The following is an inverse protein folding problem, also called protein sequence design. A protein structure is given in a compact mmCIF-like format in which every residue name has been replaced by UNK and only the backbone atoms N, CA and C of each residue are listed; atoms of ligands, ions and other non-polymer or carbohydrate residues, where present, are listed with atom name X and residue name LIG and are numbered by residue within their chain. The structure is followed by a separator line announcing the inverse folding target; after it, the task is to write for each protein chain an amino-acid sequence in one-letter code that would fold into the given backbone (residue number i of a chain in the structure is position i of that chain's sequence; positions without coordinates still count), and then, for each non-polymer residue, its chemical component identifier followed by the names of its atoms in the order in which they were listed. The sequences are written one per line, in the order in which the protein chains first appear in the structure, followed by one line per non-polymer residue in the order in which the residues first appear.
data_IF_537817695959
#
_entry.id   IF_537817695959
#
_cell.length_a   1.000
_cell.length_b   1.000
_cell.length_c   1.000
_cell.angle_alpha   90.00
_cell.angle_beta   90.00
_cell.angle_gamma   90.00
#
_symmetry.space_group_name_H-M   'P 1'
#
loop_
_entity.id
_entity.type
_entity.pdbx_description
1 polymer ?
#
# COMPACT_ATOMS: atom_id res chain seq x y z
N UNK A 1 13.24 22.86 -13.05
CA UNK A 1 12.73 22.82 -12.00
C UNK A 1 12.94 21.23 -11.20
N UNK A 2 14.13 20.82 -10.54
CA UNK A 2 14.03 19.12 -10.37
C UNK A 2 12.92 18.64 -10.14
N UNK A 3 12.43 18.11 -10.01
CA UNK A 3 11.39 17.12 -9.88
C UNK A 3 12.33 16.12 -8.63
N UNK A 4 11.11 16.32 -7.39
CA UNK A 4 11.45 15.79 -5.80
C UNK A 4 11.36 14.15 -6.33
N UNK A 5 10.20 13.81 -6.63
CA UNK A 5 9.46 12.44 -7.14
C UNK A 5 10.69 11.55 -7.86
N UNK A 6 11.45 12.14 -8.88
CA UNK A 6 11.83 11.31 -9.59
C UNK A 6 13.66 11.42 -8.76
N UNK A 7 13.87 11.98 -7.77
CA UNK A 7 14.95 11.58 -6.54
C UNK A 7 14.80 10.68 -6.25
N UNK A 8 13.59 9.96 -5.11
CA UNK A 8 12.88 8.96 -4.57
C UNK A 8 12.91 7.57 -5.32
N UNK A 9 14.41 6.79 -4.82
CA UNK A 9 14.56 5.89 -5.43
C UNK A 9 14.20 4.36 -4.61
N UNK A 10 13.94 4.85 -3.01
CA UNK A 10 13.54 3.64 -2.32
C UNK A 10 12.87 4.53 -1.09
N UNK A 11 12.03 3.80 -0.16
CA UNK A 11 11.19 3.86 1.20
C UNK A 11 12.72 4.91 1.76
N UNK A 12 14.15 4.69 1.95
CA UNK A 12 14.50 5.30 2.60
C UNK A 12 15.50 6.96 2.37
N UNK A 13 14.91 7.13 0.58
CA UNK A 13 14.77 8.58 0.22
C UNK A 13 13.90 9.29 0.76
N UNK A 14 12.71 9.08 1.46
CA UNK A 14 11.56 9.49 2.18
C UNK A 14 11.90 10.19 3.85
N UNK A 15 13.02 9.62 4.39
CA UNK A 15 13.59 9.20 5.63
C UNK A 15 14.78 10.75 5.69
N UNK A 16 14.30 11.52 6.17
CA UNK A 16 15.21 12.84 6.56
C UNK A 16 14.27 14.08 5.81
N UNK A 17 13.62 13.61 4.94
CA UNK A 17 13.03 15.03 4.37
C UNK A 17 12.14 15.84 5.51
N UNK A 18 11.66 16.86 5.17
CA UNK A 18 10.44 17.90 5.94
C UNK A 18 9.59 17.79 5.58
N UNK A 19 8.27 18.38 6.27
CA UNK A 19 7.17 18.32 6.01
C UNK A 19 6.75 19.18 5.02
N UNK A 20 7.23 19.81 4.62
CA UNK A 20 7.26 21.07 3.56
C UNK A 20 7.54 20.17 2.17
N UNK A 21 8.84 19.12 2.44
CA UNK A 21 8.97 18.70 1.14
C UNK A 21 8.35 16.90 0.70
N UNK A 22 7.93 16.78 2.09
CA UNK A 22 6.61 15.54 1.98
C UNK A 22 5.16 16.13 1.09
N UNK A 23 5.00 17.23 1.58
CA UNK A 23 3.80 17.97 1.11
C UNK A 23 4.18 18.14 -0.07
N UNK A 24 5.23 18.70 -1.32
CA UNK A 24 5.89 19.02 -2.26
C UNK A 24 5.46 17.90 -3.36
N UNK A 25 6.27 16.20 -2.19
CA UNK A 25 6.36 15.15 -2.96
C UNK A 25 4.69 14.67 -3.52
N UNK A 26 4.29 14.87 -2.70
CA UNK A 26 2.45 14.55 -2.41
C UNK A 26 1.73 14.84 -3.59
N UNK A 27 2.30 16.40 -3.81
CA UNK A 27 1.58 17.18 -5.40
C UNK A 27 2.34 16.61 -6.02
N UNK A 28 3.27 16.35 -6.51
CA UNK A 28 4.00 15.51 -7.92
C UNK A 28 3.53 14.48 -8.09
N UNK A 29 3.40 13.55 -6.91
CA UNK A 29 3.10 12.32 -7.19
C UNK A 29 1.62 12.04 -7.37
N UNK A 30 0.30 12.97 -6.87
CA UNK A 30 -1.09 13.21 -7.81
C UNK A 30 -0.86 13.71 -8.84
N UNK A 31 -0.16 14.62 -9.27
CA UNK A 31 0.43 14.68 -11.14
C UNK A 31 0.79 13.98 -12.16
N UNK A 32 1.62 13.27 -11.42
CA UNK A 32 2.21 11.62 -12.20
C UNK A 32 0.90 10.73 -12.20
N UNK A 33 0.32 10.78 -10.82
CA UNK A 33 -0.52 9.65 -11.14
C UNK A 33 -2.02 9.73 -12.13
N UNK A 34 -2.36 11.60 -11.69
CA UNK A 34 -3.68 11.46 -13.29
C UNK A 34 -2.98 11.43 -14.23
N UNK A 35 -1.65 11.80 -14.40
CA UNK A 35 -0.99 11.80 -16.03
C UNK A 35 -0.95 10.26 -16.83
N UNK A 36 -0.75 9.79 -15.77
CA UNK A 36 -0.53 8.11 -15.75
C UNK A 36 -1.67 7.55 -16.09
N UNK A 37 -2.82 7.25 -15.41
CA UNK A 37 -3.85 6.47 -15.27
C UNK A 37 -5.00 7.41 -16.57
N UNK A 38 -4.74 8.51 -17.05
CA UNK A 38 -5.60 9.48 -18.38
C UNK A 38 -4.90 8.74 -19.60
N UNK A 39 -3.92 8.10 -19.57
CA UNK A 39 -3.54 7.38 -20.49
C UNK A 39 -3.55 6.04 -20.21
N UNK A 40 -3.36 5.14 -19.66
CA UNK A 40 -3.16 4.14 -19.37
C UNK A 40 -4.89 3.04 -18.67
N UNK A 41 -5.68 4.13 -18.57
CA UNK A 41 -6.57 3.53 -17.55
C UNK A 41 -6.08 3.31 -16.05
N UNK A 42 -7.49 2.74 -15.30
CA UNK A 42 -6.76 1.66 -14.25
C UNK A 42 -7.45 2.72 -12.64
N UNK A 43 -7.06 2.57 -11.62
CA UNK A 43 -7.43 3.08 -10.57
C UNK A 43 -7.00 4.02 -9.97
N UNK A 44 -7.67 5.34 -10.50
CA UNK A 44 -7.16 7.00 -10.21
C UNK A 44 -8.08 7.06 -8.68
N UNK A 45 -8.68 7.38 -8.26
CA UNK A 45 -9.53 7.81 -6.95
C UNK A 45 -8.81 7.03 -6.00
N UNK A 46 -8.55 5.64 -5.81
CA UNK A 46 -8.27 5.21 -4.67
C UNK A 46 -6.69 5.40 -4.21
N UNK A 47 -6.06 5.72 -5.66
CA UNK A 47 -4.66 6.21 -5.49
C UNK A 47 -4.61 7.75 -5.22
N UNK A 48 -5.22 8.39 -5.49
CA UNK A 48 -5.19 9.86 -4.98
C UNK A 48 -5.63 10.14 -3.62
N UNK A 49 -6.46 9.08 -2.85
CA UNK A 49 -6.75 9.20 -1.35
C UNK A 49 -5.77 8.33 -0.37
N UNK A 50 -5.02 7.56 -1.26
CA UNK A 50 -4.15 6.97 -0.40
C UNK A 50 -2.91 7.78 -0.42
N UNK A 51 -2.50 8.88 -1.40
CA UNK A 51 -1.25 9.49 -1.47
C UNK A 51 -0.28 9.57 0.00
N UNK A 52 -1.11 11.03 1.01
CA UNK A 52 -0.12 11.32 2.11
C UNK A 52 -0.07 9.32 3.36
N UNK A 53 -1.56 8.64 3.07
CA UNK A 53 -0.99 7.92 3.99
C UNK A 53 -0.13 7.04 3.56
N UNK A 54 0.62 6.65 1.99
CA UNK A 54 1.38 5.55 1.79
C UNK A 54 2.67 6.25 2.07
N UNK A 55 2.95 7.68 2.17
CA UNK A 55 4.42 8.77 2.48
C UNK A 55 4.10 8.19 3.87
N UNK A 56 3.70 8.39 4.55
CA UNK A 56 3.68 8.58 6.35
C UNK A 56 4.12 6.89 6.62
N UNK A 57 3.39 5.78 5.69
CA UNK A 57 3.82 4.61 5.95
C UNK A 57 5.18 4.71 5.59
N UNK A 58 5.63 5.02 4.64
CA UNK A 58 6.95 4.49 4.13
C UNK A 58 7.95 5.29 4.42
N UNK A 59 7.27 6.55 5.40
CA UNK A 59 8.38 7.42 6.10
C UNK A 59 8.57 7.12 7.85
N UNK A 60 7.64 6.21 8.10
CA UNK A 60 7.62 5.76 9.59
C UNK A 60 8.50 3.73 9.64
N UNK A 61 8.19 3.10 8.70
CA UNK A 61 8.18 2.01 8.77
C UNK A 61 9.22 1.76 7.61
N UNK A 62 10.05 0.44 7.83
CA UNK A 62 11.06 0.19 6.96
C UNK A 62 10.85 -0.86 5.60
N UNK A 63 10.29 -0.50 5.24
CA UNK A 63 10.07 -1.56 3.64
C UNK A 63 11.54 -1.68 2.99
N UNK A 64 11.70 -2.90 2.71
CA UNK A 64 10.60 -4.31 3.05
C UNK A 64 11.05 -4.95 4.13
N UNK A 65 11.71 -4.87 5.02
CA UNK A 65 12.03 -5.22 6.22
C UNK A 65 10.48 -5.48 6.96
N UNK A 66 9.81 -4.51 6.94
CA UNK A 66 8.62 -4.34 7.65
C UNK A 66 7.75 -4.92 6.55
N UNK A 67 6.50 -5.32 7.09
CA UNK A 67 5.70 -6.19 5.99
C UNK A 67 4.27 -5.15 5.64
N UNK A 68 4.34 -4.15 4.84
CA UNK A 68 2.69 -3.60 4.21
C UNK A 68 1.98 -4.24 3.52
N UNK A 69 0.86 -4.52 3.49
CA UNK A 69 0.17 -5.55 2.73
C UNK A 69 -1.09 -4.21 2.50
N UNK A 70 -1.11 -4.28 1.36
CA UNK A 70 -2.39 -3.57 0.73
C UNK A 70 -3.82 -4.51 0.17
N UNK A 71 -4.96 -4.17 0.82
CA UNK A 71 -5.82 -5.22 0.80
C UNK A 71 -6.46 -4.91 -0.83
N UNK A 72 -6.86 -5.89 -1.46
CA UNK A 72 -7.19 -5.81 -2.69
C UNK A 72 -5.97 -4.95 -4.02
N UNK A 73 -5.29 -4.12 -3.38
CA UNK A 73 -4.23 -4.02 -4.04
C UNK A 73 -4.52 -2.47 -4.84
N UNK A 74 -5.21 -1.91 -5.47
CA UNK A 74 -5.68 -1.10 -6.52
C UNK A 74 -5.33 0.67 -6.15
N UNK A 75 -5.48 0.22 -4.42
CA UNK A 75 -5.08 1.82 -4.02
C UNK A 75 -3.34 1.89 -3.94
N UNK A 76 -2.23 0.80 -4.07
CA UNK A 76 -1.15 0.74 -4.31
C UNK A 76 -0.14 1.47 -5.31
N UNK A 77 -0.54 2.42 -6.40
CA UNK A 77 0.61 3.15 -7.24
C UNK A 77 1.12 4.14 -6.07
N UNK A 78 0.73 5.17 -5.28
CA UNK A 78 2.03 5.64 -4.79
C UNK A 78 3.06 4.55 -3.86
N UNK A 79 2.35 3.38 -3.45
CA UNK A 79 3.07 2.20 -2.86
C UNK A 79 4.21 2.48 -4.56
N UNK A 80 4.26 1.52 -5.36
CA UNK A 80 5.08 1.67 -6.61
C UNK A 80 5.95 2.43 -6.98
N UNK A 81 5.17 3.66 -7.32
CA UNK A 81 6.29 4.63 -7.27
C UNK A 81 7.76 5.30 -6.02
N UNK A 82 7.06 5.07 -4.50
CA UNK A 82 8.10 5.25 -3.82
C UNK A 82 9.20 3.43 -3.34
N UNK A 83 8.86 2.73 -3.74
CA UNK A 83 10.03 1.43 -3.80
C UNK A 83 10.59 1.32 -5.27
N UNK A 84 11.01 2.35 -6.16
CA UNK A 84 11.65 2.26 -7.25
C UNK A 84 11.14 2.05 -8.24
N UNK A 85 9.42 2.30 -8.71
CA UNK A 85 9.07 1.97 -9.54
C UNK A 85 8.81 3.09 -10.30
N UNK A 86 9.28 4.57 -10.12
CA UNK A 86 8.41 5.37 -10.70
C UNK A 86 8.41 5.47 -12.12
N UNK A 87 9.67 5.59 -12.27
CA UNK A 87 10.12 5.36 -13.80
C UNK A 87 9.17 4.50 -14.67
N UNK A 88 9.15 3.21 -14.20
CA UNK A 88 8.18 2.59 -14.92
C UNK A 88 6.78 2.01 -15.12
N UNK A 89 5.81 3.36 -13.86
CA UNK A 89 4.72 3.34 -13.60
C UNK A 89 3.74 3.80 -14.81
N UNK A 90 4.77 4.34 -16.21
CA UNK A 90 3.93 4.48 -17.41
C UNK A 90 2.95 3.13 -17.93
N UNK A 91 3.75 2.23 -17.90
CA UNK A 91 3.50 0.68 -18.58
C UNK A 91 2.40 0.13 -17.01
N UNK A 92 2.17 0.67 -16.24
CA UNK A 92 1.06 0.21 -15.28
C UNK A 92 0.12 -0.54 -16.14
N UNK A 93 -0.52 -2.09 -15.85
CA UNK A 93 -1.73 -3.01 -16.63
C UNK A 93 -1.23 -2.84 -17.74
N UNK A 94 -0.61 -2.63 -18.58
CA UNK A 94 -0.08 -2.80 -20.07
C UNK A 94 0.38 -4.25 -20.37
N UNK A 95 0.69 -4.80 -21.29
CA UNK A 95 1.05 -6.00 -21.10
C UNK A 95 3.11 -5.94 -21.20
N UNK A 96 3.37 -7.22 -20.92
CA UNK A 96 4.64 -7.02 -20.32
C UNK A 96 5.36 -5.50 -19.16
N UNK A 97 3.85 -5.04 -18.85
CA UNK A 97 4.54 -3.63 -17.47
C UNK A 97 3.69 -4.24 -16.20
N UNK A 98 4.19 -2.49 -15.48
CA UNK A 98 3.75 -3.36 -14.14
C UNK A 98 2.30 -3.65 -14.16
N UNK A 99 2.34 -4.55 -12.99
CA UNK A 99 0.96 -5.23 -12.57
C UNK A 99 0.06 -3.51 -11.84
N UNK A 100 -1.00 -3.90 -11.85
CA UNK A 100 -2.31 -2.66 -11.06
C UNK A 100 -2.64 -3.27 -9.98
N UNK A 101 -1.82 -4.07 -9.23
CA UNK A 101 -2.24 -4.88 -8.07
C UNK A 101 -0.55 -5.06 -7.21
N UNK A 102 -0.12 -5.05 -5.88
CA UNK A 102 1.26 -5.43 -5.23
C UNK A 102 1.40 -7.12 -6.36
N UNK A 103 2.50 -7.39 -6.38
CA UNK A 103 2.43 -8.76 -7.38
C UNK A 103 4.14 -9.01 -6.26
N UNK A 104 4.13 -10.48 -5.85
CA UNK A 104 5.52 -10.62 -4.95
C UNK A 104 6.71 -10.35 -5.93
N UNK A 105 6.52 -11.18 -6.53
CA UNK A 105 7.55 -11.24 -8.03
C UNK A 105 7.74 -9.99 -9.10
N UNK A 106 7.15 -9.39 -8.80
CA UNK A 106 7.65 -8.00 -9.30
C UNK A 106 8.55 -6.95 -8.46
N UNK A 107 8.39 -6.83 -7.30
CA UNK A 107 9.18 -5.78 -5.76
C UNK A 107 8.77 -7.12 -4.47
N UNK A 108 10.41 -6.74 -3.80
CA UNK A 108 10.19 -7.32 -2.55
C UNK A 108 9.43 -6.20 -1.78
N UNK A 109 9.04 -5.25 -2.09
CA UNK A 109 8.35 -4.22 -1.38
C UNK A 109 6.62 -4.71 -0.99
N UNK A 110 6.22 -5.55 -2.47
CA UNK A 110 5.03 -5.97 -2.50
C UNK A 110 4.89 -7.93 -1.56
N UNK A 111 4.83 -7.39 -0.17
CA UNK A 111 4.85 -8.52 0.50
C UNK A 111 4.03 -9.53 0.67
N UNK A 112 2.25 -9.48 0.18
CA UNK A 112 1.75 -10.13 -0.45
C UNK A 112 1.05 -9.99 -1.47
N UNK A 113 0.67 -10.55 -2.13
CA UNK A 113 0.13 -10.69 -3.72
C UNK A 113 -1.36 -10.24 -3.36
N UNK A 114 -2.20 -9.25 -3.82
CA UNK A 114 -3.00 -8.86 -3.69
C UNK A 114 -4.40 -8.71 -4.72
N UNK A 115 -5.87 -8.75 -4.91
CA UNK A 115 -6.47 -8.23 -6.18
C UNK A 115 -7.86 -9.09 -5.64
N UNK A 116 -8.24 -9.96 -5.05
CA UNK A 116 -9.49 -9.69 -4.01
C UNK A 116 -9.16 -9.29 -2.84
N UNK A 117 -10.38 -8.68 -2.35
CA UNK A 117 -10.65 -8.07 -1.12
C UNK A 117 -10.71 -8.53 -0.26
N UNK A 118 -10.38 -8.51 1.23
CA UNK A 118 -10.54 -8.61 2.68
C UNK A 118 -9.84 -9.92 3.21
N UNK A 119 -8.49 -9.66 2.37
CA UNK A 119 -7.43 -10.65 2.96
C UNK A 119 -6.32 -10.33 3.23
N UNK A 120 -6.37 -9.09 3.58
CA UNK A 120 -4.91 -8.92 3.99
C UNK A 120 -4.72 -8.79 5.71
N UNK A 121 -5.83 -8.77 6.57
CA UNK A 121 -5.39 -8.78 7.57
C UNK A 121 -5.24 -10.39 7.99
N UNK A 122 -5.80 -10.83 7.03
CA UNK A 122 -5.75 -12.92 7.47
C UNK A 122 -4.09 -13.04 6.93
N UNK A 123 -3.39 -12.13 5.97
CA UNK A 123 -2.35 -12.02 5.45
C UNK A 123 -1.43 -11.43 6.39
N UNK A 124 -1.50 -10.39 7.37
CA UNK A 124 -0.87 -10.05 8.19
C UNK A 124 -1.04 -10.12 9.25
N UNK A 125 -1.95 -11.16 9.69
CA UNK A 125 -2.00 -12.46 11.24
C UNK A 125 -0.89 -13.47 10.76
N UNK A 126 -0.46 -14.18 9.37
CA UNK A 126 0.08 -14.85 9.05
C UNK A 126 1.85 -14.86 9.13
N UNK A 127 1.77 -13.67 8.79
CA UNK A 127 2.96 -12.86 8.87
C UNK A 127 3.74 -12.53 10.39
N UNK A 128 2.67 -11.84 11.12
CA UNK A 128 2.89 -11.67 12.61
C UNK A 128 3.07 -13.10 13.28
N UNK A 129 2.69 -13.83 12.79
CA UNK A 129 2.94 -15.24 13.70
C UNK A 129 4.34 -15.86 13.50
N UNK A 130 4.57 -15.89 12.28
CA UNK A 130 5.92 -16.12 11.60
C UNK A 130 7.27 -15.64 11.95
N UNK A 131 7.19 -14.19 12.43
CA UNK A 131 7.50 -13.36 12.64
C UNK A 131 8.04 -13.73 14.29
N UNK A 132 6.77 -14.12 14.66
CA UNK A 132 7.25 -14.41 16.79
C UNK A 132 7.44 -15.63 16.57
N UNK A 133 7.32 -16.64 15.74
CA UNK A 133 8.22 -18.26 15.91
C UNK A 133 9.80 -17.88 15.11
N UNK A 134 10.07 -17.12 14.89
CA UNK A 134 11.21 -16.91 14.13
C UNK A 134 12.39 -15.87 15.34
N UNK A 135 11.62 -15.36 15.90
CA UNK A 135 11.81 -14.00 17.60
C UNK A 135 12.72 -12.91 16.72
N UNK A 136 12.09 -12.75 15.81
CA UNK A 136 12.14 -11.18 14.59
C UNK A 136 11.11 -10.08 14.84
N UNK A 137 11.73 -8.86 14.84
CA UNK A 137 10.95 -7.81 15.47
C UNK A 137 10.18 -6.94 14.24
N UNK A 138 10.26 -7.50 12.79
CA UNK A 138 9.69 -6.61 11.77
C UNK A 138 8.27 -6.22 12.38
N UNK A 139 7.67 -4.96 11.86
CA UNK A 139 6.63 -4.30 12.05
C UNK A 139 5.75 -5.30 10.94
N UNK A 140 4.56 -5.34 11.07
CA UNK A 140 3.26 -5.95 10.08
C UNK A 140 2.76 -5.25 9.60
N UNK A 141 1.60 -4.93 8.98
CA UNK A 141 0.63 -3.45 8.38
C UNK A 141 -0.27 -3.88 7.68
N UNK A 142 -1.55 -4.03 8.47
CA UNK A 142 -2.42 -4.76 6.69
C UNK A 142 -3.33 -3.09 6.29
N UNK A 143 -3.43 -3.14 5.27
CA UNK A 143 -3.91 -1.70 4.94
C UNK A 143 -5.08 -1.92 4.14
N UNK A 144 -6.42 -1.64 4.88
CA UNK A 144 -7.48 -2.38 4.66
C UNK A 144 -8.48 -0.88 4.11
N UNK A 145 -9.59 -1.11 2.94
CA UNK A 145 -10.78 -0.40 2.76
C UNK A 145 -11.75 -0.60 3.20
N UNK A 146 -12.68 0.10 3.95
CA UNK A 146 -14.10 0.10 4.52
C UNK A 146 -14.61 -0.69 3.94
N UNK A 147 -15.08 -0.53 2.52
CA UNK A 147 -15.59 -1.45 1.52
C UNK A 147 -14.92 -2.90 1.65
N UNK A 148 -13.79 -3.17 1.67
CA UNK A 148 -13.05 -4.65 2.10
C UNK A 148 -13.27 -5.25 3.27
N UNK A 149 -13.20 -4.10 4.22
CA UNK A 149 -13.97 -4.73 5.55
C UNK A 149 -14.40 -5.33 5.79
N UNK A 150 -15.95 -4.98 4.80
CA UNK A 150 -17.38 -5.81 5.25
C UNK A 150 -16.94 -7.30 4.82
N UNK A 151 -16.45 -7.47 4.21
CA UNK A 151 -15.93 -9.37 3.93
C UNK A 151 -16.23 -10.31 5.17
N UNK A 152 -16.39 -11.22 4.80
CA UNK A 152 -16.54 -12.32 6.62
C UNK A 152 -14.88 -12.76 6.79
N UNK A 153 -14.49 -13.03 5.74
CA UNK A 153 -12.79 -13.18 6.10
C UNK A 153 -11.97 -12.03 6.77
N UNK A 154 -12.81 -11.01 6.80
CA UNK A 154 -11.78 -9.97 7.54
C UNK A 154 -12.49 -9.85 8.77
N UNK A 155 -13.36 -10.16 9.32
CA UNK A 155 -13.82 -10.46 10.37
C UNK A 155 -13.75 -11.33 11.09
N UNK A 156 -13.44 -12.41 10.37
CA UNK A 156 -12.62 -13.62 10.95
C UNK A 156 -11.31 -13.68 11.33
N UNK A 157 -10.67 -13.04 10.41
CA UNK A 157 -9.21 -12.61 10.80
C UNK A 157 -8.82 -11.71 11.61
N UNK A 158 -10.17 -10.57 12.19
CA UNK A 158 -9.78 -9.44 13.06
C UNK A 158 -10.49 -10.24 14.21
N UNK A 159 -11.03 -11.46 14.53
CA UNK A 159 -11.65 -12.18 15.71
C UNK A 159 -10.16 -12.53 16.26
N UNK A 160 -9.85 -13.68 15.32
CA UNK A 160 -8.58 -14.50 14.77
C UNK A 160 -7.41 -13.53 15.58
N UNK A 161 -6.95 -12.42 15.53
CA UNK A 161 -6.01 -11.50 15.40
C UNK A 161 -5.93 -11.10 17.22
N UNK A 162 -7.08 -10.34 17.78
CA UNK A 162 -8.03 -10.24 19.25
C UNK A 162 -7.34 -11.94 19.91
N UNK A 163 -8.03 -12.56 19.58
CA UNK A 163 -7.41 -13.69 20.31
C UNK A 163 -6.12 -13.85 20.57
N UNK A 164 -5.34 -14.31 19.16
CA UNK A 164 -4.10 -14.64 18.98
C UNK A 164 -2.89 -13.76 20.23
N UNK A 165 -3.43 -12.27 20.40
CA UNK A 165 -2.56 -11.12 20.76
C UNK A 165 -1.29 -10.90 19.84
N UNK A 166 -0.72 -10.98 19.05
CA UNK A 166 0.33 -10.97 18.59
C UNK A 166 0.28 -9.61 18.09
N UNK A 167 1.48 -8.70 17.91
CA UNK A 167 1.69 -7.47 17.45
C UNK A 167 1.28 -7.34 16.28
N UNK A 168 0.32 -6.60 15.73
CA UNK A 168 -0.21 -6.40 14.47
C UNK A 168 -1.08 -4.67 14.42
N UNK A 169 -0.78 -4.34 13.15
CA UNK A 169 -1.46 -2.97 12.92
C UNK A 169 -2.33 -3.01 12.50
N UNK A 170 -3.34 -2.54 12.15
CA UNK A 170 -4.42 -2.49 10.97
C UNK A 170 -5.07 -0.87 10.86
N UNK A 171 -4.17 -0.33 9.26
CA UNK A 171 -5.05 0.47 9.18
C UNK A 171 -6.14 0.60 8.14
N UNK A 172 -7.67 1.34 8.75
CA UNK A 172 -8.76 1.56 8.18
C UNK A 172 -8.76 2.93 7.37
N UNK A 173 -8.36 2.63 6.26
CA UNK A 173 -8.82 3.77 4.96
C UNK A 173 -10.37 3.48 4.58
N UNK A 174 -10.72 4.54 5.66
CA UNK A 174 -12.67 4.86 5.57
C UNK A 174 -12.47 6.06 4.73
N UNK A 175 -13.55 5.86 3.51
CA UNK A 175 -13.58 6.77 2.68
C UNK A 175 -14.85 6.73 2.36
N UNK A 176 -15.73 6.06 2.85
CA UNK A 176 -17.54 5.87 2.88
C UNK A 176 -17.60 5.12 1.42
N UNK A 177 -16.53 4.99 1.01
CA UNK A 177 -17.10 4.09 -0.50
C UNK A 177 -16.04 2.42 -0.99
N UNK A 178 -16.70 1.83 -1.35
CA UNK A 178 -16.52 0.99 -2.34
C UNK A 178 -16.05 1.24 -3.71
N UNK A 179 -16.75 0.60 -4.87
CA UNK A 179 -16.68 0.84 -6.27
C UNK A 179 -18.19 1.99 -6.12
N UNK A 180 -19.28 1.84 -5.57
CA UNK A 180 -20.19 2.52 -5.05
C UNK A 180 -20.53 2.92 -3.63
N UNK A 181 -21.22 4.15 -2.84
CA UNK A 181 -21.15 4.19 -1.65
C UNK A 181 -21.16 2.60 -0.71
N UNK A 182 -20.58 2.64 0.54
CA UNK A 182 -20.77 1.58 0.97
C UNK A 182 -21.92 1.31 1.87
N UNK A 183 -22.22 0.21 2.48
CA UNK A 183 -23.11 -0.44 2.90
C UNK A 183 -22.59 -1.60 3.45
N UNK A 184 -23.90 -1.32 4.84
CA UNK A 184 -23.61 -2.33 6.40
C UNK A 184 -23.12 -2.27 7.23
#
# INVERSE_FOLDING_TARGET
MDCLLDKIKSPQDLKGLSVEQLETLAKQIRTRLITTVSATGGHLAPNLGTVELTIALHTVFDSPHDKLIWDVGHQSYTHKLLTGRADRLHTIRQFDGLSGFPRRDESEHDAFGTGHGSTSISAALGFAKARDLRGTDEAVIAIIGDGALTGGLAFEALNQAGHQKTDLTVVLNDNEMSISPNVG
#
